data_IF_278288578994
#
_entry.id   IF_278288578994
#
_cell.length_a   1.000
_cell.length_b   1.000
_cell.length_c   1.000
_cell.angle_alpha   90.00
_cell.angle_beta   90.00
_cell.angle_gamma   90.00
#
_symmetry.space_group_name_H-M   'P 1'
#
loop_
_entity.id
_entity.type
_entity.pdbx_description
1 polymer ?
#
# COMPACT_ATOMS: atom_id res chain seq x y z
N UNK A 1 6.76 12.71 8.28
CA UNK A 1 5.52 11.81 8.05
C UNK A 1 6.39 10.52 8.26
N UNK A 2 5.61 9.75 8.71
CA UNK A 2 5.77 8.05 8.61
C UNK A 2 4.75 7.40 7.80
N UNK A 3 5.31 6.18 6.93
CA UNK A 3 4.92 5.27 6.30
C UNK A 3 5.30 4.35 6.88
N UNK A 4 3.81 3.08 6.66
CA UNK A 4 4.01 1.88 6.94
C UNK A 4 3.64 1.26 5.85
N UNK A 5 4.29 0.12 5.11
CA UNK A 5 3.88 -0.96 4.16
C UNK A 5 3.95 -2.54 5.29
N UNK A 6 2.96 -2.38 4.80
CA UNK A 6 2.43 -4.43 5.72
C UNK A 6 1.85 -5.14 4.31
N UNK A 7 2.73 -6.27 3.99
CA UNK A 7 1.86 -7.53 3.00
C UNK A 7 1.74 -8.56 4.13
N UNK A 8 0.47 -8.56 4.57
CA UNK A 8 0.27 -9.21 5.73
C UNK A 8 0.68 -8.89 6.98
N UNK A 9 1.49 -10.34 7.09
CA UNK A 9 2.42 -10.17 8.54
C UNK A 9 3.73 -9.63 8.67
N UNK A 10 3.88 -9.35 7.63
CA UNK A 10 4.75 -8.35 7.56
C UNK A 10 5.06 -6.97 7.51
N UNK A 11 6.04 -6.17 7.93
CA UNK A 11 5.83 -4.93 8.74
C UNK A 11 7.34 -4.00 8.08
N UNK A 12 7.07 -2.89 7.34
CA UNK A 12 8.37 -2.48 7.59
C UNK A 12 7.78 -0.82 7.11
N UNK A 13 8.70 0.38 7.65
CA UNK A 13 8.36 1.73 7.08
C UNK A 13 8.66 1.72 5.22
N UNK A 14 7.62 1.99 4.52
CA UNK A 14 7.52 2.63 3.24
C UNK A 14 8.65 2.57 2.48
N UNK A 15 9.56 3.26 2.83
CA UNK A 15 10.54 3.66 2.22
C UNK A 15 12.14 2.95 2.40
N UNK A 16 11.76 2.47 3.49
CA UNK A 16 13.08 1.65 3.82
C UNK A 16 12.61 -0.21 3.38
N UNK A 17 11.41 -0.42 2.93
CA UNK A 17 10.99 -1.96 2.01
C UNK A 17 11.58 -1.62 0.86
N UNK A 18 12.80 -2.53 0.84
CA UNK A 18 13.29 -2.62 -0.76
C UNK A 18 12.80 -3.62 -1.44
N UNK A 19 13.06 -3.55 -2.43
CA UNK A 19 12.23 -4.05 -3.88
C UNK A 19 12.32 -5.82 -3.39
N UNK A 20 13.57 -6.26 -2.79
CA UNK A 20 13.61 -7.97 -2.51
C UNK A 20 12.50 -7.90 -1.30
N UNK A 21 12.86 -7.47 -0.39
CA UNK A 21 11.82 -7.62 1.08
C UNK A 21 10.21 -7.66 0.50
N UNK A 22 9.94 -6.55 -0.39
CA UNK A 22 8.61 -6.45 -1.04
C UNK A 22 8.49 -8.09 -1.81
N UNK A 23 9.27 -8.40 -3.35
CA UNK A 23 9.28 -9.73 -3.87
C UNK A 23 8.95 -10.56 -2.84
N UNK A 24 9.94 -10.89 -2.01
CA UNK A 24 9.83 -12.24 -0.92
C UNK A 24 8.80 -12.11 -0.63
N UNK A 25 7.93 -11.27 0.05
CA UNK A 25 6.79 -11.41 1.20
C UNK A 25 6.00 -11.73 0.08
N UNK A 26 5.50 -11.44 -1.41
CA UNK A 26 4.42 -11.81 -2.50
C UNK A 26 4.87 -13.17 -2.75
N UNK A 27 5.90 -13.43 -2.83
CA UNK A 27 6.36 -14.69 -3.53
C UNK A 27 6.00 -15.45 -2.68
N UNK A 28 6.27 -15.72 -1.16
CA UNK A 28 6.36 -16.03 0.24
C UNK A 28 4.89 -17.02 0.02
N UNK A 29 3.98 -15.46 0.37
CA UNK A 29 2.07 -15.57 0.25
C UNK A 29 1.84 -16.67 -1.07
N UNK A 30 2.40 -16.23 -2.43
CA UNK A 30 1.87 -17.08 -3.47
C UNK A 30 2.07 -18.60 -3.09
N UNK A 31 3.46 -18.75 -2.82
CA UNK A 31 3.79 -20.45 -2.38
C UNK A 31 3.24 -21.42 -1.39
N UNK A 32 2.40 -20.45 -0.11
CA UNK A 32 1.47 -20.70 0.98
C UNK A 32 -0.18 -20.63 -0.18
N UNK A 33 0.14 -20.35 -0.78
CA UNK A 33 -1.40 -20.20 -1.55
C UNK A 33 -2.69 -19.43 -0.54
N UNK A 34 -1.70 -18.17 0.26
CA UNK A 34 -2.12 -17.47 0.76
C UNK A 34 -3.00 -16.46 -0.19
N UNK A 35 -4.08 -15.80 0.44
CA UNK A 35 -3.87 -14.27 -0.28
C UNK A 35 -2.55 -13.21 0.13
N UNK A 36 -2.77 -12.45 -0.74
CA UNK A 36 -1.87 -11.39 -0.32
C UNK A 36 -3.03 -10.22 0.05
N UNK A 37 -3.14 -9.72 1.16
CA UNK A 37 -2.83 -8.58 1.33
C UNK A 37 -2.20 -7.28 1.83
N UNK A 38 -1.91 -6.16 1.07
CA UNK A 38 -1.13 -4.67 1.15
C UNK A 38 -1.83 -3.95 1.87
N UNK A 39 -1.43 -3.08 2.77
CA UNK A 39 -1.77 -1.96 3.43
C UNK A 39 -0.54 -1.36 3.14
N UNK A 40 -0.64 0.46 3.22
CA UNK A 40 -0.12 1.54 2.93
C UNK A 40 -0.70 2.44 3.93
N UNK A 41 -0.15 2.64 4.95
CA UNK A 41 -0.91 3.57 6.34
C UNK A 41 0.20 4.70 6.04
N UNK A 42 -0.18 5.79 6.09
CA UNK A 42 0.43 6.98 5.89
C UNK A 42 -0.19 8.18 7.08
N UNK A 43 0.87 8.85 7.90
CA UNK A 43 0.94 9.51 9.04
C UNK A 43 1.55 11.49 8.46
N UNK A 44 0.10 12.11 8.25
CA UNK A 44 0.40 13.50 7.98
C UNK A 44 0.13 14.16 9.78
N UNK A 45 1.33 13.82 10.16
CA UNK A 45 1.01 15.07 11.61
C UNK A 45 -0.04 14.68 12.41
N UNK A 46 -1.09 13.72 12.59
CA UNK A 46 -2.38 13.17 13.36
C UNK A 46 -3.44 12.92 12.72
N UNK A 47 -3.09 13.52 11.15
CA UNK A 47 -4.26 12.45 9.90
C UNK A 47 -3.50 11.12 9.50
N UNK A 48 -4.61 10.06 9.52
CA UNK A 48 -3.54 8.84 9.20
C UNK A 48 -4.83 8.47 7.76
N UNK A 49 -3.88 7.73 6.79
CA UNK A 49 -4.59 7.33 5.58
C UNK A 49 -4.38 5.84 5.17
N UNK A 50 -5.03 5.19 5.35
CA UNK A 50 -4.87 3.64 5.11
C UNK A 50 -5.46 3.43 3.57
N UNK A 51 -4.16 2.54 3.01
CA UNK A 51 -4.95 2.30 1.51
C UNK A 51 -4.77 0.69 1.42
N UNK A 52 -5.86 -0.04 0.96
CA UNK A 52 -5.23 -1.40 1.30
C UNK A 52 -6.05 -2.26 -0.12
N UNK A 53 -5.01 -3.18 -0.76
CA UNK A 53 -5.46 -4.09 -2.18
C UNK A 53 -6.90 -4.63 -1.17
N UNK A 54 -7.81 -4.94 -2.47
CA UNK A 54 -9.26 -5.42 -2.27
C UNK A 54 -9.00 -6.99 -1.56
N UNK A 55 -8.20 -7.67 -2.08
CA UNK A 55 -7.86 -9.15 -0.68
C UNK A 55 -7.79 -8.98 0.65
N UNK A 56 -7.44 -7.75 0.86
CA UNK A 56 -7.85 -7.12 2.45
C UNK A 56 -9.19 -7.88 2.98
N UNK A 57 -9.22 -8.32 4.03
CA UNK A 57 -10.50 -8.69 4.94
C UNK A 57 -10.65 -7.31 5.53
N UNK A 58 -12.03 -6.61 5.51
CA UNK A 58 -12.48 -5.76 6.23
C UNK A 58 -11.72 -3.94 6.65
N UNK A 59 -12.03 -3.20 4.91
CA UNK A 59 -12.00 -1.95 4.92
C UNK A 59 -13.14 -1.39 4.32
N UNK A 60 -13.76 -0.61 5.57
CA UNK A 60 -13.94 0.19 5.21
C UNK A 60 -13.45 1.55 5.50
N UNK A 61 -13.69 2.65 4.57
CA UNK A 61 -13.16 4.13 4.87
C UNK A 61 -13.66 4.95 5.84
N UNK A 62 -12.94 5.87 5.75
CA UNK A 62 -13.66 6.66 7.77
C UNK A 62 -14.43 7.65 6.96
N UNK A 63 -15.32 8.23 7.58
CA UNK A 63 -16.57 9.30 6.61
C UNK A 63 -15.88 10.49 6.59
N UNK A 64 -14.90 11.15 6.41
CA UNK A 64 -14.18 12.36 6.04
C UNK A 64 -13.78 12.58 4.97
N UNK A 65 -14.37 13.21 4.47
CA UNK A 65 -13.85 13.36 2.81
C UNK A 65 -12.23 13.70 2.63
N UNK A 66 -11.62 13.28 1.50
CA UNK A 66 -9.75 12.98 1.48
C UNK A 66 -10.00 14.62 1.49
N UNK A 67 -8.63 14.90 1.63
CA UNK A 67 -7.49 16.10 1.18
C UNK A 67 -7.56 16.14 0.24
N UNK A 68 -7.10 17.31 -0.75
CA UNK A 68 -6.14 17.27 -1.96
C UNK A 68 -5.15 16.50 -2.05
N UNK A 69 -4.45 16.16 -1.19
CA UNK A 69 -3.10 15.62 -0.71
C UNK A 69 -3.82 14.11 -0.36
N UNK A 70 -4.37 13.40 -0.18
CA UNK A 70 -4.68 12.38 0.08
C UNK A 70 -5.45 11.69 -1.32
N UNK A 71 -6.46 12.81 -1.73
CA UNK A 71 -6.83 12.34 -3.23
C UNK A 71 -5.90 12.17 -3.98
N UNK A 72 -4.86 12.91 -3.97
CA UNK A 72 -3.50 12.59 -5.27
C UNK A 72 -2.48 11.48 -5.00
N UNK A 73 -2.98 11.09 -3.46
CA UNK A 73 -2.06 10.12 -3.51
C UNK A 73 -3.50 8.61 -3.68
N UNK A 74 -4.46 8.58 -3.73
CA UNK A 74 -5.38 7.79 -4.02
C UNK A 74 -5.71 7.52 -5.72
N UNK A 75 -5.77 8.66 -6.41
CA UNK A 75 -5.44 8.51 -7.51
C UNK A 75 -4.27 8.10 -8.14
N UNK A 76 -3.42 8.07 -7.45
CA UNK A 76 -1.78 7.54 -7.71
C UNK A 76 -1.87 6.26 -7.20
N UNK A 77 -2.69 5.69 -6.37
CA UNK A 77 -2.64 4.45 -6.03
C UNK A 77 -4.09 3.29 -7.17
N UNK A 78 -5.34 3.88 -7.08
CA UNK A 78 -5.75 3.45 -8.36
C UNK A 78 -5.22 3.35 -9.81
N UNK A 79 -4.19 4.35 -10.21
CA UNK A 79 -3.68 4.49 -11.81
C UNK A 79 -2.77 3.67 -11.79
N UNK A 80 -2.17 2.79 -10.45
CA UNK A 80 -1.24 1.95 -10.41
C UNK A 80 -2.12 0.48 -10.32
N UNK A 81 -3.10 0.66 -10.40
CA UNK A 81 -3.77 -0.54 -10.84
C UNK A 81 -3.83 -1.54 -9.25
N UNK A 82 -3.48 -0.66 -8.08
CA UNK A 82 -3.44 -1.25 -6.46
C UNK A 82 -4.96 -1.58 -5.99
N UNK A 83 -5.94 -1.14 -6.69
CA UNK A 83 -7.34 -1.40 -5.91
C UNK A 83 -7.89 -2.32 -6.99
N UNK A 84 -7.09 -3.70 -7.91
CA UNK A 84 -7.99 -4.45 -8.53
C UNK A 84 -7.20 -5.74 -8.42
N UNK A 85 -7.70 -7.09 -8.50
CA UNK A 85 -7.37 -8.05 -8.02
C UNK A 85 -5.91 -8.44 -9.22
N UNK A 86 -5.54 -8.14 -10.06
CA UNK A 86 -4.17 -7.78 -10.54
C UNK A 86 -3.37 -7.40 -9.83
N UNK A 87 -3.07 -6.99 -8.86
CA UNK A 87 -2.30 -6.37 -8.51
C UNK A 87 -0.54 -6.92 -8.28
N UNK A 88 0.53 -6.82 -8.19
CA UNK A 88 1.71 -7.57 -8.37
C UNK A 88 2.64 -6.27 -7.23
N UNK A 89 3.97 -6.71 -7.25
CA UNK A 89 5.25 -5.94 -6.82
C UNK A 89 5.58 -5.30 -7.23
N UNK A 90 5.13 -5.40 -8.93
CA UNK A 90 6.19 -4.28 -9.89
C UNK A 90 4.92 -3.09 -9.29
N UNK A 91 3.84 -3.29 -9.22
CA UNK A 91 2.71 -2.19 -9.41
C UNK A 91 3.17 -1.39 -7.80
N UNK A 92 3.40 -2.51 -6.81
CA UNK A 92 3.85 -1.94 -5.67
C UNK A 92 5.17 -1.12 -5.39
N UNK A 93 5.87 -1.35 -6.37
CA UNK A 93 7.30 -0.72 -6.13
C UNK A 93 6.98 0.93 -7.02
N UNK A 94 6.38 0.78 -8.05
CA UNK A 94 5.91 1.50 -8.86
C UNK A 94 5.68 2.49 -8.15
N UNK A 95 4.61 2.40 -7.30
CA UNK A 95 3.91 3.37 -6.68
C UNK A 95 4.61 3.54 -5.49
N UNK A 96 5.31 3.13 -4.45
CA UNK A 96 5.84 3.83 -3.83
C UNK A 96 6.99 4.83 -4.17
N UNK A 97 8.05 4.50 -5.24
CA UNK A 97 8.57 5.17 -5.96
C UNK A 97 7.88 6.59 -6.22
N UNK A 98 6.95 6.43 -6.67
CA UNK A 98 6.35 7.87 -7.19
C UNK A 98 5.48 8.36 -6.15
N UNK A 99 5.07 7.75 -5.02
CA UNK A 99 4.85 8.22 -3.45
C UNK A 99 5.65 9.04 -3.18
N UNK A 100 7.14 8.75 -3.28
CA UNK A 100 8.33 9.41 -2.27
C UNK A 100 8.69 10.58 -2.81
N UNK A 101 8.00 11.07 -3.96
CA UNK A 101 8.05 12.26 -5.01
C UNK A 101 6.98 13.27 -4.30
N UNK A 102 5.83 12.75 -3.51
CA UNK A 102 4.67 13.16 -3.00
C UNK A 102 4.65 13.73 -1.82
N UNK A 103 5.37 12.92 -1.34
CA UNK A 103 5.75 12.73 0.43
C UNK A 103 7.41 13.16 0.79
#
# INVERSE_FOLDING_TARGET
>A
MDAILKIGDGERKLFEADEHWIIDQINQRKRDSLLICIQVLIDFGGRKMRLTTPTCAGTGGGGLAPTSQEKQIFDLWDKMGMNTNDFNAGKLIAFRSHLKKIL
#
